data_IF_980916380509
#
_entry.id   IF_980916380509
#
_cell.length_a   1.000
_cell.length_b   1.000
_cell.length_c   1.000
_cell.angle_alpha   90.00
_cell.angle_beta   90.00
_cell.angle_gamma   90.00
#
_symmetry.space_group_name_H-M   'P 1'
#
loop_
_entity.id
_entity.type
_entity.pdbx_description
1 polymer ?
#
# COMPACT_ATOMS: atom_id res chain seq x y z
N UNK A 1 32.85 -5.97 -25.35
CA UNK A 1 31.76 -4.76 -26.15
C UNK A 1 30.92 -5.90 -27.41
N UNK A 2 31.07 -7.02 -27.33
CA UNK A 2 30.34 -7.69 -28.22
C UNK A 2 29.06 -7.91 -28.07
N UNK A 3 28.81 -8.41 -26.70
CA UNK A 3 27.34 -8.86 -26.16
C UNK A 3 26.20 -7.85 -26.18
N UNK A 4 26.34 -6.55 -26.18
CA UNK A 4 25.80 -4.98 -26.43
C UNK A 4 25.25 -5.26 -27.56
N UNK A 5 26.68 -5.56 -28.66
CA UNK A 5 25.72 -5.89 -29.86
C UNK A 5 24.53 -6.86 -30.13
N UNK A 6 24.47 -7.86 -29.48
CA UNK A 6 23.89 -8.98 -29.79
C UNK A 6 22.39 -8.65 -29.24
N UNK A 7 22.15 -7.75 -28.07
CA UNK A 7 21.05 -7.13 -27.80
C UNK A 7 20.92 -6.18 -28.37
N UNK A 8 21.66 -5.13 -29.47
CA UNK A 8 20.66 -4.14 -30.07
C UNK A 8 20.40 -4.53 -31.47
N UNK A 9 21.14 -5.74 -32.10
CA UNK A 9 20.83 -6.23 -33.66
C UNK A 9 19.55 -7.29 -33.31
N UNK A 10 19.32 -7.68 -31.77
CA UNK A 10 18.35 -8.33 -32.22
C UNK A 10 17.18 -7.04 -32.02
N UNK A 11 16.00 -7.26 -32.75
CA UNK A 11 14.83 -6.63 -32.43
C UNK A 11 14.05 -6.72 -31.18
N UNK A 12 14.59 -5.81 -30.25
CA UNK A 12 13.82 -6.83 -28.87
C UNK A 12 12.42 -6.56 -29.39
N UNK A 13 12.15 -7.59 -29.15
CA UNK A 13 10.48 -7.76 -29.35
C UNK A 13 9.91 -7.43 -28.40
N UNK A 14 8.39 -7.13 -28.04
CA UNK A 14 7.51 -6.88 -27.05
C UNK A 14 7.61 -8.01 -25.96
N UNK A 15 8.43 -9.31 -26.12
CA UNK A 15 8.15 -10.31 -25.38
C UNK A 15 9.62 -10.74 -24.98
N UNK A 16 10.42 -9.72 -25.52
CA UNK A 16 12.03 -10.40 -24.32
C UNK A 16 12.25 -9.63 -23.41
N UNK A 17 12.71 -10.40 -22.09
CA UNK A 17 12.46 -10.02 -20.74
C UNK A 17 13.63 -9.39 -20.08
N UNK A 18 13.43 -7.94 -19.83
CA UNK A 18 14.65 -7.32 -19.05
C UNK A 18 15.34 -8.30 -17.92
N UNK A 19 14.53 -9.20 -17.51
CA UNK A 19 14.80 -10.21 -16.24
C UNK A 19 15.58 -11.20 -16.51
N UNK A 20 16.63 -10.90 -17.38
CA UNK A 20 18.04 -11.71 -18.05
C UNK A 20 19.22 -11.13 -18.29
N UNK A 21 18.72 -9.42 -18.12
CA UNK A 21 19.87 -8.81 -18.32
C UNK A 21 20.91 -8.32 -17.10
N UNK A 22 22.22 -8.87 -16.67
CA UNK A 22 23.29 -9.17 -15.94
C UNK A 22 24.33 -8.51 -16.56
N UNK A 23 24.79 -7.16 -16.83
CA UNK A 23 25.98 -6.71 -17.08
C UNK A 23 26.86 -6.37 -16.35
N UNK A 24 27.69 -6.50 -16.60
CA UNK A 24 29.25 -5.92 -15.98
C UNK A 24 29.07 -4.45 -15.55
N UNK A 25 29.33 -4.01 -14.33
CA UNK A 25 29.06 -2.40 -14.19
C UNK A 25 29.37 -1.33 -15.55
N UNK A 26 30.90 -1.82 -16.15
CA UNK A 26 31.23 -0.84 -17.24
C UNK A 26 30.41 -1.08 -17.98
N UNK A 27 30.03 -1.82 -18.60
CA UNK A 27 29.28 -2.64 -19.54
C UNK A 27 27.74 -1.74 -19.43
N UNK A 28 27.22 -1.62 -18.58
CA UNK A 28 26.22 -1.22 -17.55
C UNK A 28 26.29 0.27 -17.84
N UNK A 29 26.97 1.14 -17.38
CA UNK A 29 27.35 2.40 -17.76
C UNK A 29 27.11 2.85 -19.49
N UNK A 30 28.43 2.40 -19.66
CA UNK A 30 28.37 2.47 -21.53
C UNK A 30 27.11 2.55 -22.03
N UNK A 31 26.24 1.37 -22.05
CA UNK A 31 25.02 0.65 -23.09
C UNK A 31 23.76 1.52 -22.21
N UNK A 32 23.65 2.41 -20.67
CA UNK A 32 23.30 3.58 -20.28
C UNK A 32 23.20 4.77 -21.12
N UNK A 33 24.48 5.10 -21.29
CA UNK A 33 24.73 6.11 -22.25
C UNK A 33 24.20 6.11 -23.46
N UNK A 34 24.80 5.41 -23.87
CA UNK A 34 24.04 4.65 -24.99
C UNK A 34 22.36 4.84 -25.16
N UNK A 35 21.84 4.32 -24.33
CA UNK A 35 20.24 4.45 -24.32
C UNK A 35 19.76 5.83 -23.81
N UNK A 36 20.44 6.83 -23.66
CA UNK A 36 20.26 8.62 -23.72
C UNK A 36 20.35 9.16 -25.04
N UNK A 37 21.38 8.75 -25.66
CA UNK A 37 21.61 8.92 -27.35
C UNK A 37 20.14 8.64 -27.80
N UNK A 38 19.90 7.41 -27.63
CA UNK A 38 19.28 6.59 -28.63
C UNK A 38 17.62 7.21 -28.42
N UNK A 39 17.42 7.85 -27.11
CA UNK A 39 16.23 8.33 -26.81
C UNK A 39 16.14 9.66 -26.67
N UNK A 40 16.77 10.52 -27.34
CA UNK A 40 17.27 11.63 -27.79
C UNK A 40 16.51 11.59 -29.38
N UNK A 41 17.46 10.70 -30.19
CA UNK A 41 17.06 10.60 -31.37
C UNK A 41 15.80 9.87 -31.44
N UNK A 42 15.02 9.33 -30.77
CA UNK A 42 14.05 8.75 -30.71
C UNK A 42 12.54 9.92 -30.99
N UNK A 43 13.06 10.34 -29.50
CA UNK A 43 12.01 11.68 -29.03
C UNK A 43 12.26 12.47 -30.15
N UNK A 44 13.15 12.96 -30.91
CA UNK A 44 13.24 13.93 -32.40
C UNK A 44 12.50 13.34 -33.06
N UNK A 45 12.54 12.30 -33.28
CA UNK A 45 12.12 11.26 -34.73
C UNK A 45 10.81 11.10 -34.43
N UNK A 46 9.89 10.75 -33.42
CA UNK A 46 8.62 11.23 -32.95
C UNK A 46 8.22 12.74 -32.63
N UNK A 47 8.39 13.31 -33.22
CA UNK A 47 8.03 14.71 -33.00
C UNK A 47 8.01 15.58 -31.80
N UNK A 48 9.10 15.02 -31.04
CA UNK A 48 9.24 15.30 -29.04
C UNK A 48 7.78 14.93 -28.85
N UNK A 49 7.36 13.99 -28.90
CA UNK A 49 5.92 13.50 -28.29
C UNK A 49 5.83 12.41 -27.14
N UNK A 50 7.13 10.80 -27.33
CA UNK A 50 7.49 10.37 -26.40
C UNK A 50 9.31 9.49 -26.66
N UNK A 51 9.33 9.19 -25.79
CA UNK A 51 10.73 8.17 -25.98
C UNK A 51 10.12 6.88 -26.04
N UNK A 52 10.36 5.56 -26.88
CA UNK A 52 9.94 4.87 -27.45
C UNK A 52 10.15 3.89 -25.79
N UNK A 53 9.08 3.01 -25.49
CA UNK A 53 8.78 2.36 -24.68
C UNK A 53 9.68 1.52 -24.02
N UNK A 54 9.95 0.89 -24.73
CA UNK A 54 11.53 -0.31 -24.60
C UNK A 54 12.59 0.45 -23.90
N UNK A 55 12.93 1.88 -24.15
CA UNK A 55 13.72 2.74 -23.43
C UNK A 55 13.44 3.05 -22.17
N UNK A 56 12.45 3.41 -22.10
CA UNK A 56 11.75 3.63 -20.45
C UNK A 56 11.66 2.67 -19.41
N UNK A 57 11.64 1.48 -20.05
CA UNK A 57 11.67 0.13 -19.31
C UNK A 57 12.98 -0.16 -19.00
N UNK A 58 14.14 0.10 -20.14
CA UNK A 58 15.48 -0.36 -19.74
C UNK A 58 15.59 0.45 -18.97
N UNK A 59 15.25 2.30 -18.72
CA UNK A 59 15.96 3.02 -17.55
C UNK A 59 15.18 2.71 -15.95
N UNK A 60 14.11 1.85 -16.08
CA UNK A 60 13.37 2.01 -15.14
C UNK A 60 13.63 0.33 -14.73
N UNK A 61 14.14 -0.65 -15.58
CA UNK A 61 14.72 -1.34 -14.93
C UNK A 61 16.12 -1.27 -14.25
N UNK A 62 17.00 -0.60 -15.28
CA UNK A 62 18.66 -0.68 -14.64
C UNK A 62 18.09 0.48 -13.65
N UNK A 63 17.48 1.15 -12.83
CA UNK A 63 17.37 1.78 -11.51
C UNK A 63 17.61 0.63 -10.73
N UNK A 64 17.06 -0.73 -10.75
CA UNK A 64 16.56 -2.08 -9.99
C UNK A 64 17.63 -2.62 -9.85
N UNK A 65 18.35 -2.81 -11.01
CA UNK A 65 19.47 -4.01 -11.09
C UNK A 65 20.14 -3.43 -9.88
N UNK A 66 21.06 -2.61 -9.19
CA UNK A 66 21.63 -2.65 -8.72
C UNK A 66 21.15 -1.60 -7.60
N UNK A 67 20.47 -1.61 -6.28
CA UNK A 67 20.31 -0.85 -5.46
C UNK A 67 21.09 -0.44 -3.89
N UNK A 68 21.77 0.69 -3.98
CA UNK A 68 21.48 2.07 -4.68
C UNK A 68 22.13 1.49 -5.96
N UNK A 69 21.15 2.36 -7.19
CA UNK A 69 22.42 2.27 -8.44
C UNK A 69 23.91 3.04 -8.44
N UNK A 70 24.60 2.24 -9.05
CA UNK A 70 26.18 3.64 -9.31
C UNK A 70 25.71 4.86 -10.13
N UNK A 71 25.70 6.11 -9.53
CA UNK A 71 25.34 7.36 -9.85
C UNK A 71 25.73 7.53 -11.54
N UNK A 72 26.41 6.94 -12.23
CA UNK A 72 26.64 7.00 -13.62
C UNK A 72 25.29 6.41 -14.01
N UNK A 73 25.16 5.49 -13.37
CA UNK A 73 23.59 5.05 -14.20
C UNK A 73 22.43 5.49 -14.17
N UNK A 74 22.37 6.00 -12.80
CA UNK A 74 21.26 6.62 -12.24
C UNK A 74 21.07 7.93 -13.04
N UNK A 75 22.33 8.46 -12.90
CA UNK A 75 21.97 9.77 -13.80
C UNK A 75 21.42 9.64 -15.39
N UNK A 76 22.11 8.68 -16.37
CA UNK A 76 21.45 8.12 -17.57
C UNK A 76 20.02 7.67 -17.60
N UNK A 77 19.98 6.73 -16.58
CA UNK A 77 18.24 6.39 -16.55
C UNK A 77 16.98 7.50 -16.37
N UNK A 78 17.79 8.36 -15.48
CA UNK A 78 16.85 9.30 -14.64
C UNK A 78 17.06 10.82 -16.64
N UNK A 79 17.93 10.84 -16.88
CA UNK A 79 18.03 11.54 -17.95
C UNK A 79 17.20 11.08 -19.28
N UNK A 80 17.09 9.70 -19.41
CA UNK A 80 16.13 9.21 -20.19
C UNK A 80 14.60 9.38 -19.59
N UNK A 81 13.95 9.54 -18.65
CA UNK A 81 13.09 9.82 -18.17
C UNK A 81 13.02 11.34 -18.09
N UNK A 82 13.85 12.35 -18.31
CA UNK A 82 13.39 13.64 -18.68
C UNK A 82 13.35 13.94 -19.60
N UNK A 83 13.72 13.39 -20.56
CA UNK A 83 13.51 13.40 -22.29
C UNK A 83 12.55 13.46 -22.38
N UNK A 84 11.71 11.55 -22.06
CA UNK A 84 10.04 11.31 -22.06
C UNK A 84 9.04 12.55 -21.72
N UNK A 85 9.43 13.27 -20.43
CA UNK A 85 8.90 14.30 -20.38
C UNK A 85 8.83 15.59 -21.07
N UNK A 86 9.61 15.37 -22.15
CA UNK A 86 10.03 16.61 -22.77
C UNK A 86 11.40 17.77 -22.28
N UNK A 87 11.85 17.16 -21.59
CA UNK A 87 13.17 18.30 -20.89
C UNK A 87 14.50 17.93 -21.55
N UNK A 88 14.92 19.47 -22.41
CA UNK A 88 16.43 19.37 -22.79
C UNK A 88 17.38 18.88 -21.81
N UNK A 89 18.22 18.16 -22.28
CA UNK A 89 19.13 17.40 -21.65
C UNK A 89 20.58 17.46 -22.34
N UNK A 90 20.81 18.27 -23.27
CA UNK A 90 22.05 18.09 -23.71
C UNK A 90 23.33 18.86 -23.10
N UNK A 91 23.05 19.43 -21.95
CA UNK A 91 24.13 20.08 -21.23
C UNK A 91 24.76 19.30 -19.53
N UNK A 92 24.50 18.09 -19.83
CA UNK A 92 24.58 17.11 -18.81
C UNK A 92 26.09 16.29 -18.85
N UNK A 93 26.92 17.10 -18.75
CA UNK A 93 28.79 16.58 -18.73
C UNK A 93 29.55 16.53 -17.88
N UNK A 94 28.71 16.69 -16.20
CA UNK A 94 30.20 15.92 -14.94
C UNK A 94 29.02 15.46 -13.69
N UNK A 95 29.32 13.51 -13.86
CA UNK A 95 28.91 12.48 -13.49
C UNK A 95 28.04 12.76 -11.72
N UNK A 96 28.87 14.06 -11.03
CA UNK A 96 27.71 13.88 -9.76
C UNK A 96 27.22 15.38 -9.82
N UNK A 97 27.34 16.35 -10.77
CA UNK A 97 26.31 17.38 -10.95
C UNK A 97 25.40 16.93 -11.74
N UNK A 98 25.39 15.80 -12.48
CA UNK A 98 24.65 14.96 -13.53
C UNK A 98 23.16 14.59 -12.79
N UNK A 99 23.06 14.11 -11.69
CA UNK A 99 22.18 13.32 -10.69
C UNK A 99 21.42 14.82 -10.48
N UNK A 100 21.88 15.33 -9.49
CA UNK A 100 21.10 17.06 -8.54
C UNK A 100 20.55 17.68 -10.49
N UNK A 101 21.64 17.86 -10.96
CA UNK A 101 21.27 18.44 -12.41
C UNK A 101 19.92 17.69 -12.96
N UNK A 102 20.07 16.76 -12.91
CA UNK A 102 18.63 16.12 -14.12
C UNK A 102 17.38 15.87 -13.16
N UNK A 103 17.78 15.78 -11.70
CA UNK A 103 16.75 15.41 -10.48
C UNK A 103 16.19 17.50 -10.78
N UNK A 104 16.99 18.16 -10.41
CA UNK A 104 15.99 19.87 -10.79
C UNK A 104 15.31 19.76 -11.88
N UNK A 105 16.15 19.45 -13.41
CA UNK A 105 15.53 19.54 -14.27
C UNK A 105 14.24 18.61 -14.72
N UNK A 106 14.28 17.92 -13.97
CA UNK A 106 12.39 16.68 -13.84
C UNK A 106 11.80 17.50 -13.08
N UNK A 107 12.20 17.98 -11.92
CA UNK A 107 11.18 18.26 -11.00
C UNK A 107 10.05 19.11 -11.13
N UNK A 108 10.03 20.52 -12.31
CA UNK A 108 9.53 21.16 -12.66
C UNK A 108 8.18 20.50 -13.82
N UNK A 109 8.94 19.69 -14.57
CA UNK A 109 7.75 19.22 -15.76
C UNK A 109 7.06 18.06 -14.92
N UNK A 110 7.63 17.07 -14.34
CA UNK A 110 6.92 16.52 -13.39
C UNK A 110 5.56 16.60 -12.73
N UNK A 111 6.06 17.89 -11.95
CA UNK A 111 5.24 18.98 -11.29
C UNK A 111 3.46 19.33 -12.06
N UNK A 112 3.97 20.02 -13.05
CA UNK A 112 3.10 20.64 -13.81
C UNK A 112 1.95 18.87 -14.75
N UNK A 113 2.98 18.01 -15.02
CA UNK A 113 2.65 16.98 -15.53
C UNK A 113 1.49 15.98 -14.51
N UNK A 114 2.02 15.83 -13.48
CA UNK A 114 1.16 15.23 -12.06
C UNK A 114 -0.39 16.07 -11.57
N UNK A 115 -0.20 18.14 -11.66
CA UNK A 115 -0.91 18.75 -11.19
C UNK A 115 -1.58 18.86 -12.54
N UNK A 116 -1.80 18.29 -13.99
CA UNK A 116 -2.21 18.34 -14.61
C UNK A 116 -3.40 17.50 -15.27
N UNK A 117 -2.80 16.32 -14.62
CA UNK A 117 -3.82 14.82 -14.36
C UNK A 117 -3.51 14.28 -15.60
N UNK A 118 -3.21 14.98 -16.51
CA UNK A 118 -3.16 14.67 -18.37
C UNK A 118 -2.41 13.50 -18.67
N UNK A 119 -1.49 12.67 -17.42
CA UNK A 119 -0.57 11.68 -18.51
C UNK A 119 -1.17 10.50 -18.41
N UNK A 120 -1.23 9.45 -19.50
CA UNK A 120 -1.60 8.16 -19.45
C UNK A 120 -1.08 7.39 -18.37
N UNK A 121 -1.38 6.55 -18.00
CA UNK A 121 -1.38 5.96 -16.43
C UNK A 121 0.18 5.04 -16.42
N UNK A 122 1.13 4.75 -17.60
CA UNK A 122 2.25 4.12 -17.46
C UNK A 122 3.12 5.11 -17.34
N UNK A 123 2.97 6.38 -17.61
CA UNK A 123 4.04 7.67 -17.10
C UNK A 123 4.16 7.67 -15.47
N UNK A 124 2.90 7.81 -14.96
CA UNK A 124 2.47 7.97 -13.48
C UNK A 124 3.13 6.76 -12.52
N UNK A 125 3.02 5.29 -13.46
CA UNK A 125 3.97 4.69 -12.85
C UNK A 125 5.32 5.18 -12.75
N UNK A 126 5.59 5.34 -13.95
CA UNK A 126 6.94 5.61 -14.12
C UNK A 126 8.10 7.06 -13.39
N UNK A 127 7.19 7.87 -13.34
CA UNK A 127 7.36 9.17 -12.77
C UNK A 127 7.35 8.58 -11.12
N UNK A 128 6.31 8.27 -10.72
CA UNK A 128 6.11 8.09 -8.84
C UNK A 128 7.46 7.16 -8.36
N UNK A 129 8.15 6.33 -9.34
CA UNK A 129 9.13 5.23 -9.38
C UNK A 129 10.36 5.94 -9.17
N UNK A 130 10.72 7.18 -10.28
CA UNK A 130 11.92 7.94 -9.89
C UNK A 130 11.39 9.32 -9.10
N UNK A 131 10.29 9.57 -8.48
CA UNK A 131 10.06 10.56 -7.12
C UNK A 131 10.33 10.04 -6.25
N UNK A 132 10.01 8.54 -6.17
CA UNK A 132 10.82 7.87 -4.64
C UNK A 132 12.04 7.46 -4.84
N UNK A 133 12.58 7.51 -6.03
CA UNK A 133 14.15 6.94 -5.79
C UNK A 133 15.05 8.39 -5.29
N UNK A 134 14.34 9.94 -5.99
CA UNK A 134 14.78 10.64 -5.82
C UNK A 134 14.94 11.42 -3.96
N UNK A 135 13.65 11.04 -3.72
CA UNK A 135 13.49 10.79 -2.25
C UNK A 135 14.24 10.38 -1.67
N UNK A 136 14.86 8.58 -2.23
CA UNK A 136 15.77 8.28 -1.42
C UNK A 136 17.38 8.64 -1.37
N UNK A 137 17.09 9.46 -2.04
CA UNK A 137 18.79 10.14 -2.37
C UNK A 137 18.97 11.79 -1.52
N UNK A 138 19.51 11.34 -0.55
CA UNK A 138 20.02 12.21 0.55
C UNK A 138 19.69 13.79 0.17
N UNK A 139 19.70 14.75 0.67
CA UNK A 139 19.67 16.20 0.23
C UNK A 139 18.79 17.46 0.52
N UNK A 140 19.30 18.79 1.03
CA UNK A 140 18.40 19.61 0.94
C UNK A 140 16.72 19.70 0.58
N UNK A 141 17.08 19.49 -0.88
CA UNK A 141 15.78 19.65 -1.62
C UNK A 141 14.69 18.63 -1.34
N UNK A 142 15.17 17.59 -0.02
CA UNK A 142 14.14 16.70 0.00
C UNK A 142 12.56 17.20 0.45
N UNK A 143 11.79 17.94 0.52
CA UNK A 143 10.42 18.93 0.70
C UNK A 143 9.84 19.00 -0.37
N UNK A 144 10.91 19.30 -1.60
CA UNK A 144 10.44 19.56 -3.02
C UNK A 144 10.06 18.08 -3.23
N UNK A 145 10.50 17.32 -3.47
CA UNK A 145 10.65 16.67 -4.13
C UNK A 145 9.06 15.51 -3.33
N UNK A 146 9.51 15.22 -1.85
CA UNK A 146 8.31 14.51 -1.49
C UNK A 146 6.89 15.44 -1.79
N UNK A 147 6.56 16.25 -1.63
CA UNK A 147 5.03 16.98 -2.42
C UNK A 147 4.87 16.33 -3.63
N UNK A 148 5.62 16.79 -4.19
CA UNK A 148 5.37 16.19 -5.87
C UNK A 148 5.00 14.31 -6.06
N UNK A 149 5.97 13.18 -4.98
CA UNK A 149 5.91 12.02 -5.05
C UNK A 149 4.73 11.95 -4.09
N UNK A 150 4.30 12.75 -3.03
CA UNK A 150 3.06 12.50 -2.72
C UNK A 150 1.92 12.19 -3.61
N UNK A 151 1.93 13.70 -4.33
CA UNK A 151 0.76 13.75 -5.48
C UNK A 151 0.28 12.90 -6.32
N UNK A 152 1.92 12.16 -6.42
CA UNK A 152 2.11 10.85 -8.05
C UNK A 152 1.39 9.76 -7.15
N UNK A 153 1.40 9.68 -5.97
CA UNK A 153 1.34 7.97 -5.15
C UNK A 153 -0.50 8.52 -5.20
N UNK A 154 -1.15 9.79 -4.86
CA UNK A 154 -2.10 10.19 -4.53
C UNK A 154 -3.18 9.73 -5.87
N UNK A 155 -2.67 10.39 -7.29
CA UNK A 155 -3.00 10.09 -8.49
C UNK A 155 -2.83 8.03 -8.47
N UNK A 156 -2.26 7.90 -8.39
CA UNK A 156 -2.17 6.04 -8.65
C UNK A 156 -2.92 5.45 -8.02
N UNK A 157 -3.43 5.63 -6.60
CA UNK A 157 -4.62 5.39 -5.69
C UNK A 157 -5.76 5.20 -5.92
N UNK A 158 -5.88 6.92 -6.63
CA UNK A 158 -7.21 7.52 -7.01
C UNK A 158 -7.73 6.54 -8.09
N UNK A 159 -7.12 5.58 -8.93
CA UNK A 159 -6.98 4.91 -9.99
C UNK A 159 -7.38 3.30 -9.91
N UNK A 160 -6.83 3.34 -8.34
CA UNK A 160 -7.17 1.55 -7.93
C UNK A 160 -5.92 0.68 -8.88
N UNK A 161 -4.87 1.74 -8.73
CA UNK A 161 -3.47 0.81 -9.32
C UNK A 161 -2.21 0.59 -8.68
N UNK A 162 -1.81 -0.10 -8.38
CA UNK A 162 -0.49 -0.77 -7.41
C UNK A 162 0.46 -0.16 -7.96
N UNK A 163 1.14 0.57 -6.76
CA UNK A 163 2.68 0.97 -7.23
C UNK A 163 3.59 0.04 -8.15
N UNK A 164 4.33 0.41 -8.86
CA UNK A 164 4.98 -0.38 -9.79
C UNK A 164 5.81 -1.03 -8.57
N UNK A 165 6.22 -2.33 -8.48
CA UNK A 165 6.81 -3.36 -7.98
C UNK A 165 8.39 -3.12 -7.88
N UNK A 166 8.67 -2.30 -9.11
CA UNK A 166 10.06 -1.65 -8.97
C UNK A 166 9.96 -0.51 -7.81
N UNK A 167 9.42 0.31 -7.47
CA UNK A 167 9.27 1.16 -6.50
C UNK A 167 9.29 0.41 -4.86
N UNK A 168 9.22 -0.42 -4.70
CA UNK A 168 9.56 -1.27 -3.31
C UNK A 168 10.97 -0.76 -2.98
N UNK A 169 12.22 -1.15 -3.54
CA UNK A 169 13.49 -1.00 -2.78
C UNK A 169 13.81 0.68 -2.35
N UNK A 170 13.11 1.73 -2.89
CA UNK A 170 13.12 2.86 -2.37
C UNK A 170 12.28 3.28 -1.31
N UNK A 171 11.23 2.73 -1.40
CA UNK A 171 10.29 2.87 0.08
C UNK A 171 11.00 2.29 1.19
N UNK A 172 11.43 0.90 0.63
CA UNK A 172 12.53 0.53 2.15
C UNK A 172 13.86 1.01 2.29
N UNK A 173 14.35 1.48 1.28
CA UNK A 173 15.35 2.51 2.15
C UNK A 173 14.83 3.13 2.63
N UNK A 174 13.88 4.30 2.27
CA UNK A 174 12.71 5.42 3.23
C UNK A 174 13.15 4.73 4.72
N UNK A 175 12.42 4.30 4.92
CA UNK A 175 11.97 2.67 6.11
C UNK A 175 13.11 2.76 6.36
N UNK A 176 14.64 2.23 5.93
CA UNK A 176 15.71 2.26 6.32
C UNK A 176 16.42 3.46 6.89
N UNK A 177 16.40 4.23 6.50
CA UNK A 177 17.09 5.58 6.47
C UNK A 177 17.18 6.00 8.10
N UNK A 178 18.20 6.37 8.63
CA UNK A 178 18.11 6.96 9.92
C UNK A 178 17.91 7.95 9.96
N UNK A 179 17.85 9.08 8.96
CA UNK A 179 18.21 10.11 8.99
C UNK A 179 17.07 10.77 9.91
N UNK A 180 16.49 11.88 11.02
CA UNK A 180 15.98 12.37 11.69
C UNK A 180 14.27 12.39 10.71
N UNK A 181 13.53 12.57 11.89
CA UNK A 181 12.40 12.88 11.02
C UNK A 181 12.25 14.29 10.87
N UNK A 182 11.26 14.09 9.41
CA UNK A 182 11.11 14.95 8.54
C UNK A 182 9.52 14.84 7.99
N UNK A 183 8.70 15.70 8.60
CA UNK A 183 7.31 15.88 8.26
C UNK A 183 7.10 15.01 7.02
N UNK A 184 7.31 15.91 5.86
CA UNK A 184 7.42 15.80 4.24
C UNK A 184 7.85 14.16 4.03
N UNK A 185 8.70 13.74 4.45
CA UNK A 185 9.26 12.23 4.31
C UNK A 185 8.54 11.22 5.41
N UNK A 186 8.06 11.99 6.34
CA UNK A 186 7.08 11.11 7.07
C UNK A 186 5.76 10.89 6.82
N UNK A 187 4.89 11.50 6.28
CA UNK A 187 3.80 11.46 4.95
C UNK A 187 4.12 10.59 3.78
N UNK A 188 5.19 10.58 3.43
CA UNK A 188 5.82 9.62 1.95
C UNK A 188 6.04 8.49 2.83
N UNK A 189 6.62 7.97 3.76
CA UNK A 189 6.63 6.91 4.11
C UNK A 189 4.91 5.99 4.22
N UNK A 190 4.50 7.03 5.57
CA UNK A 190 2.98 6.83 5.69
C UNK A 190 2.17 5.96 3.92
N UNK A 191 2.31 6.86 3.05
CA UNK A 191 1.44 7.02 2.03
C UNK A 191 1.84 5.98 0.67
N UNK A 192 3.30 5.55 0.93
CA UNK A 192 4.10 4.68 0.11
C UNK A 192 4.18 3.39 1.12
N UNK A 193 3.80 3.14 2.17
CA UNK A 193 3.87 1.65 3.08
C UNK A 193 3.23 0.71 2.15
N UNK A 194 1.71 0.56 1.96
CA UNK A 194 0.79 -0.23 1.60
C UNK A 194 1.11 -0.90 0.43
N UNK A 195 2.43 -0.40 -0.56
CA UNK A 195 2.89 -0.79 -1.76
C UNK A 195 4.33 -1.89 -1.48
N UNK A 196 4.69 -1.97 0.03
CA UNK A 196 6.23 -2.81 0.22
C UNK A 196 5.44 -3.95 0.33
N UNK A 197 6.46 -5.06 -0.23
CA UNK A 197 6.23 -6.41 0.48
C UNK A 197 6.59 -6.75 1.53
N UNK A 198 5.99 -6.86 2.77
CA UNK A 198 6.47 -6.91 3.85
C UNK A 198 6.90 -8.46 4.05
N UNK A 199 7.69 -9.19 3.03
CA UNK A 199 8.11 -10.65 3.26
C UNK A 199 9.03 -10.67 2.70
N UNK A 200 10.17 -9.93 2.58
CA UNK A 200 11.20 -10.37 1.75
C UNK A 200 12.68 -9.63 2.42
N UNK A 201 12.22 -8.95 3.52
CA UNK A 201 13.43 -8.16 3.85
C UNK A 201 13.80 -8.85 5.55
N UNK A 202 15.07 -8.92 5.50
CA UNK A 202 15.83 -9.82 6.67
C UNK A 202 15.70 -8.71 7.82
N UNK A 203 15.60 -7.61 7.74
CA UNK A 203 15.76 -6.36 8.77
C UNK A 203 14.54 -5.83 8.36
N UNK A 204 13.39 -6.41 8.80
CA UNK A 204 11.57 -5.06 8.67
C UNK A 204 11.50 -5.07 9.93
N UNK A 205 11.83 -5.67 11.12
CA UNK A 205 11.63 -4.78 12.45
C UNK A 205 12.16 -3.45 12.66
N UNK A 206 13.32 -3.27 12.47
CA UNK A 206 13.78 -1.72 12.50
C UNK A 206 12.61 -0.50 11.65
N UNK A 207 12.27 -1.22 10.03
CA UNK A 207 11.35 -0.62 9.21
C UNK A 207 10.15 -0.39 9.66
N UNK A 208 9.65 -1.50 10.49
CA UNK A 208 8.30 -1.27 11.06
C UNK A 208 8.31 0.04 12.33
N UNK A 209 9.52 -0.38 13.26
CA UNK A 209 9.68 0.32 13.86
C UNK A 209 9.71 2.33 13.07
N UNK A 210 9.93 2.15 12.23
CA UNK A 210 10.68 3.37 11.80
C UNK A 210 8.64 4.40 11.19
N UNK A 211 8.43 2.99 10.46
CA UNK A 211 6.86 2.90 10.06
C UNK A 211 6.46 3.55 11.54
N UNK A 212 6.23 2.96 12.15
CA UNK A 212 5.25 2.92 13.46
C UNK A 212 5.17 4.71 13.81
N UNK A 213 6.85 4.81 14.48
CA UNK A 213 7.09 5.95 14.68
C UNK A 213 6.26 7.10 13.67
N UNK A 214 6.44 7.02 12.45
CA UNK A 214 6.22 7.96 11.18
C UNK A 214 4.65 8.06 11.28
N UNK A 215 3.88 7.19 11.43
CA UNK A 215 2.25 6.68 11.39
C UNK A 215 1.76 7.63 13.19
N UNK A 216 2.41 7.97 14.18
CA UNK A 216 2.09 8.07 14.92
C UNK A 216 2.17 9.50 14.85
N UNK A 217 3.37 10.02 14.24
CA UNK A 217 3.78 11.26 14.31
C UNK A 217 3.12 12.37 13.08
N UNK A 218 2.42 11.80 11.96
CA UNK A 218 1.58 12.29 10.61
C UNK A 218 0.47 12.53 11.80
N UNK A 219 -0.35 13.89 11.38
CA UNK A 219 -1.69 13.93 11.53
C UNK A 219 -2.78 12.99 10.58
N UNK A 220 -3.96 12.16 11.58
CA UNK A 220 -4.55 11.21 11.10
C UNK A 220 -5.65 12.13 10.15
N UNK A 221 -6.02 11.78 8.77
CA UNK A 221 -6.59 11.89 7.40
C UNK A 221 -7.49 10.82 7.11
N UNK A 222 -8.66 10.75 5.96
CA UNK A 222 -9.25 10.14 5.83
C UNK A 222 -7.97 9.18 4.74
N UNK A 223 -7.04 10.25 3.71
CA UNK A 223 -6.59 9.29 2.77
C UNK A 223 -5.43 8.76 3.69
N UNK A 224 -4.94 9.44 4.80
CA UNK A 224 -3.26 8.72 5.34
C UNK A 224 -4.09 7.94 6.53
N UNK A 225 -5.35 7.73 6.38
CA UNK A 225 -5.62 6.58 7.74
C UNK A 225 -5.74 5.38 6.84
N UNK A 226 -6.19 5.70 5.13
CA UNK A 226 -6.10 4.07 4.73
C UNK A 226 -5.20 3.68 4.73
N UNK A 227 -3.44 4.46 4.37
CA UNK A 227 -2.87 4.07 4.31
C UNK A 227 -2.06 3.19 5.11
N UNK A 228 -2.83 3.54 6.38
CA UNK A 228 -1.91 3.42 7.89
C UNK A 228 -2.77 1.98 8.04
N UNK A 229 -4.17 1.64 7.67
CA UNK A 229 -4.86 0.55 7.57
C UNK A 229 -3.88 -0.50 6.80
N UNK A 230 -4.13 -0.37 5.69
CA UNK A 230 -3.26 -0.91 4.58
C UNK A 230 -2.15 -1.42 5.15
N UNK A 231 -1.08 -0.72 5.60
CA UNK A 231 0.40 -0.88 5.76
C UNK A 231 0.06 -2.05 7.15
N UNK A 232 -0.87 -1.06 8.09
CA UNK A 232 -0.86 -2.13 9.86
C UNK A 232 -1.56 -3.71 9.25
N UNK A 233 -2.12 -3.78 7.97
CA UNK A 233 -2.87 -5.50 8.24
C UNK A 233 -1.92 -6.11 7.44
N UNK A 234 -0.88 -5.48 6.54
CA UNK A 234 0.11 -6.32 6.01
C UNK A 234 1.05 -6.61 6.77
N UNK A 235 1.77 -5.78 7.29
CA UNK A 235 2.35 -5.95 8.37
C UNK A 235 2.03 -6.89 9.44
N UNK A 236 1.00 -6.66 10.05
CA UNK A 236 0.01 -7.81 11.26
C UNK A 236 0.19 -9.20 10.75
N UNK A 237 -0.34 -8.97 8.48
CA UNK A 237 -0.01 -10.84 8.95
C UNK A 237 1.30 -11.90 8.51
N UNK A 238 2.09 -11.10 8.94
CA UNK A 238 3.62 -11.36 9.44
C UNK A 238 3.71 -11.53 10.39
N UNK A 239 3.77 -12.99 10.73
CA UNK A 239 3.68 -13.14 12.78
C UNK A 239 5.43 -12.76 13.13
N UNK A 240 6.07 -12.49 12.56
CA UNK A 240 7.20 -12.02 13.03
C UNK A 240 7.60 -10.75 13.20
N UNK A 241 6.74 -9.82 12.56
CA UNK A 241 6.79 -8.51 12.40
C UNK A 241 5.57 -8.09 13.07
N UNK A 242 4.03 -8.97 13.62
CA UNK A 242 3.13 -8.49 14.23
C UNK A 242 3.66 -7.71 15.38
N UNK A 243 4.23 -8.23 16.78
CA UNK A 243 4.87 -7.75 17.80
C UNK A 243 5.59 -6.81 17.87
N UNK A 244 5.75 -5.90 16.51
CA UNK A 244 6.71 -4.36 16.41
C UNK A 244 5.56 -3.48 15.94
N UNK A 245 4.14 -3.99 15.96
CA UNK A 245 3.44 -2.98 15.59
C UNK A 245 3.30 -2.42 17.22
N UNK A 246 3.14 -1.00 17.61
CA UNK A 246 2.74 -0.66 18.96
C UNK A 246 1.47 -0.43 19.01
N UNK A 247 0.58 -0.51 20.25
CA UNK A 247 -0.31 -0.72 20.60
C UNK A 247 -1.13 1.26 20.33
N UNK A 248 -0.32 1.73 20.33
CA UNK A 248 -1.05 3.31 19.66
C UNK A 248 -1.50 3.23 18.16
N UNK A 249 -0.68 2.79 16.87
CA UNK A 249 -1.23 2.11 15.88
C UNK A 249 -2.26 1.34 15.72
N UNK A 250 -2.42 0.91 16.39
CA UNK A 250 -3.89 -0.18 16.41
C UNK A 250 -4.85 0.66 17.07
N UNK A 251 -4.68 1.96 17.92
CA UNK A 251 -5.22 2.88 18.45
C UNK A 251 -5.83 3.73 17.14
N UNK A 252 -5.63 3.87 16.55
CA UNK A 252 -5.86 4.91 15.01
C UNK A 252 -6.90 3.93 14.34
N UNK A 253 -6.93 2.24 14.55
CA UNK A 253 -8.69 2.00 13.93
C UNK A 253 -9.76 2.36 14.86
N UNK A 254 -9.93 2.73 15.99
CA UNK A 254 -10.99 3.67 16.32
C UNK A 254 -11.58 4.99 15.92
N UNK A 255 -10.24 5.93 15.23
CA UNK A 255 -10.62 7.19 14.83
C UNK A 255 -11.28 6.51 13.32
N UNK A 256 -11.57 5.39 12.57
CA UNK A 256 -12.15 5.23 11.11
C UNK A 256 -13.29 3.69 11.22
N UNK A 257 -14.40 3.92 11.64
CA UNK A 257 -14.91 3.47 11.52
C UNK A 257 -15.73 2.37 10.31
N UNK A 258 -15.28 2.56 8.81
CA UNK A 258 -15.38 1.98 7.75
C UNK A 258 -14.11 2.85 6.79
N UNK A 259 -13.84 2.08 5.59
CA UNK A 259 -12.66 2.38 4.78
C UNK A 259 -13.28 2.23 3.52
N UNK A 260 -13.27 2.78 2.78
CA UNK A 260 -13.51 3.03 1.10
C UNK A 260 -13.37 1.60 0.72
N UNK A 261 -14.02 0.73 0.20
CA UNK A 261 -14.10 -0.63 -0.94
C UNK A 261 -12.24 -0.95 -1.63
N UNK A 262 -10.99 -0.37 -1.83
CA UNK A 262 -9.99 -0.01 -2.26
C UNK A 262 -8.66 -0.48 -1.13
N UNK A 263 -8.96 -1.19 -0.25
CA UNK A 263 -8.21 -0.89 1.10
C UNK A 263 -7.34 -2.46 0.63
N UNK A 264 -6.06 -2.53 0.14
CA UNK A 264 -5.29 -3.67 -0.74
C UNK A 264 -4.98 -4.55 0.94
N UNK A 265 -5.17 -4.07 2.04
CA UNK A 265 -4.56 -4.90 3.35
C UNK A 265 -5.84 -5.54 4.04
N UNK A 266 -6.89 -5.62 3.05
CA UNK A 266 -8.30 -5.87 4.14
C UNK A 266 -7.85 -7.86 4.20
N UNK A 267 -7.39 -8.68 2.77
CA UNK A 267 -7.44 -9.89 2.82
C UNK A 267 -6.50 -10.15 4.00
N UNK A 268 -5.22 -9.81 4.18
CA UNK A 268 -4.39 -9.78 5.06
C UNK A 268 -4.65 -9.90 6.40
N UNK A 269 -5.68 -8.90 6.88
CA UNK A 269 -6.36 -8.30 8.07
C UNK A 269 -7.41 -9.74 8.36
N UNK A 270 -8.05 -10.44 7.23
CA UNK A 270 -8.90 -11.42 8.06
C UNK A 270 -8.08 -12.80 8.61
N UNK A 271 -6.70 -12.82 8.17
CA UNK A 271 -6.09 -13.88 8.47
C UNK A 271 -6.08 -14.34 10.15
N UNK A 272 -6.54 -15.35 10.29
CA UNK A 272 -6.63 -16.12 11.36
C UNK A 272 -5.80 -15.70 12.72
N UNK A 273 -4.31 -15.46 12.68
CA UNK A 273 -3.26 -15.13 13.34
C UNK A 273 -3.31 -13.59 13.74
N UNK A 274 -3.71 -12.84 12.95
CA UNK A 274 -4.35 -11.31 13.18
C UNK A 274 -5.62 -11.06 13.75
N UNK A 275 -6.75 -12.03 13.74
CA UNK A 275 -7.20 -11.59 14.60
C UNK A 275 -7.44 -12.11 16.19
N UNK A 276 -6.73 -13.48 16.33
CA UNK A 276 -6.28 -13.77 17.16
C UNK A 276 -5.02 -12.61 18.43
N UNK A 277 -3.98 -12.32 17.45
CA UNK A 277 -3.31 -11.07 17.79
C UNK A 277 -4.19 -9.76 18.39
N UNK A 278 -5.14 -9.11 17.79
CA UNK A 278 -5.84 -7.54 17.79
C UNK A 278 -7.33 -8.47 18.41
N UNK A 279 -7.50 -9.26 18.93
CA UNK A 279 -8.12 -9.95 20.44
C UNK A 279 -7.75 -9.36 21.07
N UNK A 280 -6.32 -10.62 21.36
CA UNK A 280 -5.18 -10.86 22.73
C UNK A 280 -4.83 -8.79 22.78
N UNK A 281 -4.57 -7.75 22.58
CA UNK A 281 -4.42 -6.90 22.79
C UNK A 281 -5.59 -6.07 23.89
N UNK A 282 -6.75 -6.98 23.90
CA UNK A 282 -8.18 -6.70 25.21
C UNK A 282 -8.57 -5.80 25.49
N UNK A 283 -8.40 -4.67 24.41
CA UNK A 283 -9.37 -3.44 23.52
C UNK A 283 -10.41 -3.93 23.16
N UNK A 284 -11.72 -3.49 23.44
CA UNK A 284 -12.96 -4.33 23.06
C UNK A 284 -13.46 -2.92 21.45
N UNK A 285 -12.68 -1.88 22.10
CA UNK A 285 -13.21 -0.72 21.40
C UNK A 285 -12.13 -1.16 20.36
N UNK A 286 -11.16 -1.10 19.98
CA UNK A 286 -10.30 -1.47 18.63
C UNK A 286 -10.47 -2.64 18.03
N UNK A 287 -10.97 -3.87 18.83
CA UNK A 287 -11.46 -4.99 18.21
C UNK A 287 -12.58 -4.91 17.69
N UNK A 288 -13.54 -4.16 18.00
CA UNK A 288 -15.27 -3.88 17.36
C UNK A 288 -14.26 -2.92 15.92
N UNK A 289 -13.76 -1.71 15.91
CA UNK A 289 -13.33 -1.14 15.12
C UNK A 289 -12.60 -1.90 13.72
N UNK A 290 -11.88 -3.13 14.62
CA UNK A 290 -10.81 -4.00 13.55
C UNK A 290 -11.75 -4.77 13.03
N UNK A 291 -13.28 -5.30 13.38
CA UNK A 291 -14.04 -5.97 12.99
C UNK A 291 -14.73 -4.97 11.91
N UNK A 292 -15.38 -3.92 12.58
CA UNK A 292 -15.92 -3.20 10.97
C UNK A 292 -15.05 -2.60 10.27
N UNK A 293 -14.00 -2.94 10.27
CA UNK A 293 -12.63 -2.59 9.18
C UNK A 293 -12.95 -3.76 8.27
N UNK A 294 -12.29 -4.73 8.76
CA UNK A 294 -12.20 -6.30 8.10
C UNK A 294 -13.33 -6.73 7.38
N UNK A 295 -14.66 -6.39 8.08
CA UNK A 295 -15.70 -6.72 7.03
C UNK A 295 -16.28 -6.16 6.83
N UNK A 296 -15.85 -4.75 6.26
CA UNK A 296 -15.94 -3.58 5.49
C UNK A 296 -16.18 -3.96 3.50
N UNK A 297 -15.27 -5.09 3.71
CA UNK A 297 -15.09 -5.18 2.15
C UNK A 297 -15.67 -6.93 1.67
N UNK A 298 -15.43 -7.19 0.67
CA UNK A 298 -15.93 -8.38 0.20
C UNK A 298 -15.25 -9.45 0.31
N UNK A 299 -14.42 -9.67 1.67
CA UNK A 299 -13.49 -10.26 2.16
C UNK A 299 -14.38 -11.73 2.13
N UNK A 300 -13.82 -13.11 1.49
CA UNK A 300 -13.83 -14.53 1.87
C UNK A 300 -12.95 -14.79 2.85
N UNK A 301 -13.45 -14.95 4.50
CA UNK A 301 -12.85 -15.39 5.37
C UNK A 301 -12.37 -16.90 4.90
N UNK A 302 -11.41 -17.75 5.33
CA UNK A 302 -11.08 -18.85 5.36
C UNK A 302 -12.01 -19.81 6.49
N UNK A 303 -12.30 -21.00 6.84
CA UNK A 303 -12.95 -21.50 7.60
C UNK A 303 -12.29 -21.07 8.87
N UNK A 304 -11.04 -20.67 8.87
CA UNK A 304 -9.92 -20.78 10.28
C UNK A 304 -10.47 -19.32 10.66
N UNK A 305 -10.59 -18.59 9.92
CA UNK A 305 -10.84 -16.84 10.05
C UNK A 305 -12.16 -16.58 10.64
N UNK A 306 -13.36 -17.62 9.55
CA UNK A 306 -14.53 -17.40 9.82
C UNK A 306 -14.77 -18.45 11.66
N UNK A 307 -14.20 -19.45 12.13
CA UNK A 307 -14.40 -20.05 13.34
C UNK A 307 -13.84 -18.93 14.27
N UNK A 308 -12.56 -18.46 14.06
CA UNK A 308 -11.46 -17.38 15.02
C UNK A 308 -12.67 -16.09 15.48
N UNK A 309 -13.53 -15.43 14.31
CA UNK A 309 -14.66 -14.48 14.46
C UNK A 309 -15.53 -14.72 15.25
N UNK A 310 -16.19 -15.97 15.31
CA UNK A 310 -17.32 -16.67 15.85
C UNK A 310 -16.63 -16.64 17.00
N UNK A 311 -15.68 -17.24 17.69
CA UNK A 311 -14.95 -17.40 18.92
C UNK A 311 -14.87 -16.15 19.62
N UNK A 312 -13.88 -15.05 18.92
CA UNK A 312 -14.40 -13.91 19.06
C UNK A 312 -15.46 -12.93 19.93
N UNK A 313 -16.89 -13.25 19.18
CA UNK A 313 -18.03 -12.87 19.07
C UNK A 313 -18.63 -13.38 20.35
N UNK A 314 -18.62 -14.98 20.58
CA UNK A 314 -18.86 -15.52 21.54
C UNK A 314 -18.42 -15.07 22.89
N UNK A 315 -17.37 -14.92 23.27
CA UNK A 315 -16.26 -15.03 24.72
C UNK A 315 -16.29 -13.12 24.77
N UNK A 316 -16.06 -12.54 23.73
CA UNK A 316 -15.61 -10.77 23.52
C UNK A 316 -16.89 -10.06 23.95
N UNK A 317 -17.84 -10.65 23.25
CA UNK A 317 -18.95 -9.71 22.96
C UNK A 317 -20.42 -10.05 24.05
N UNK A 318 -19.86 -11.13 24.74
CA UNK A 318 -21.30 -11.87 25.71
C UNK A 318 -21.66 -10.82 27.03
N UNK A 319 -20.77 -9.72 27.58
CA UNK A 319 -21.16 -8.79 28.52
C UNK A 319 -22.48 -7.62 28.01
N UNK A 320 -23.00 -7.56 29.37
CA UNK A 320 -24.21 -6.50 29.19
C UNK A 320 -23.98 -5.22 29.13
N UNK A 321 -22.88 -4.50 29.03
CA UNK A 321 -22.10 -3.19 28.73
C UNK A 321 -21.73 -3.45 27.48
N UNK A 322 -21.50 -4.28 26.54
CA UNK A 322 -20.85 -4.35 25.00
C UNK A 322 -21.98 -4.21 24.12
N UNK A 323 -23.32 -3.51 24.56
CA UNK A 323 -24.32 -3.48 23.61
C UNK A 323 -24.41 -2.78 22.78
N UNK A 324 -23.70 -1.11 22.90
CA UNK A 324 -23.26 -0.62 21.40
C UNK A 324 -22.10 -1.36 20.25
N UNK A 325 -21.47 -2.01 21.02
CA UNK A 325 -20.54 -1.95 19.80
C UNK A 325 -21.18 -3.46 18.85
N UNK A 326 -22.19 -4.45 19.82
CA UNK A 326 -22.99 -5.67 19.28
C UNK A 326 -23.73 -5.00 18.44
N UNK A 327 -24.51 -3.90 18.32
CA UNK A 327 -25.35 -3.00 17.40
C UNK A 327 -24.72 -2.64 16.08
N UNK A 328 -23.73 -2.41 16.38
CA UNK A 328 -22.82 -1.30 15.38
C UNK A 328 -21.80 -2.99 14.51
N UNK A 329 -21.40 -3.69 15.13
CA UNK A 329 -20.83 -5.20 14.15
C UNK A 329 -22.33 -5.95 13.77
N UNK A 330 -23.83 -6.08 14.30
CA UNK A 330 -24.92 -6.13 13.69
C UNK A 330 -25.24 -4.80 12.13
N UNK A 331 -25.36 -3.85 12.35
CA UNK A 331 -25.31 -3.20 11.45
C UNK A 331 -24.26 -3.11 10.05
N UNK A 332 -23.06 -3.30 10.29
CA UNK A 332 -22.29 -4.09 9.85
C UNK A 332 -22.49 -4.75 9.09
N UNK A 333 -22.97 -5.84 9.40
CA UNK A 333 -22.97 -7.37 8.82
C UNK A 333 -24.55 -6.92 7.93
N UNK A 334 -25.26 -6.54 8.01
CA UNK A 334 -26.40 -6.16 7.58
C UNK A 334 -26.09 -5.21 5.95
N UNK A 335 -25.22 -4.44 6.48
CA UNK A 335 -24.59 -3.61 4.90
C UNK A 335 -24.17 -4.32 4.00
N UNK A 336 -22.88 -5.33 4.50
CA UNK A 336 -22.24 -6.19 3.89
C UNK A 336 -23.44 -7.26 3.00
N UNK A 337 -23.90 -7.94 4.05
CA UNK A 337 -24.79 -9.19 3.30
C UNK A 337 -26.05 -8.29 1.94
N UNK A 338 -26.68 -7.00 2.45
CA UNK A 338 -27.05 -6.28 0.95
C UNK A 338 -25.98 -5.85 0.06
N UNK A 339 -24.72 -5.81 0.42
CA UNK A 339 -24.24 -5.60 -0.83
C UNK A 339 -23.84 -6.70 -1.91
N UNK A 340 -23.79 -8.12 -0.61
CA UNK A 340 -23.80 -9.64 -1.49
C UNK A 340 -24.83 -9.64 -2.76
N UNK A 341 -26.15 -9.35 -1.77
CA UNK A 341 -27.37 -9.33 -2.48
C UNK A 341 -27.82 -8.73 -3.48
N UNK A 342 -27.02 -6.84 -3.95
CA UNK A 342 -26.86 -6.04 -5.10
C UNK A 342 -26.11 -7.00 -6.44
N UNK A 343 -25.64 -7.51 -6.01
CA UNK A 343 -24.73 -8.33 -7.20
C UNK A 343 -24.09 -8.04 -8.00
N UNK A 344 -23.33 -8.46 -8.92
CA UNK A 344 -21.77 -8.32 -9.47
C UNK A 344 -21.39 -6.98 -10.22
N UNK A 345 -22.54 -5.86 -10.90
CA UNK A 345 -21.88 -4.66 -11.41
C UNK A 345 -21.28 -3.51 -10.85
N UNK A 346 -20.61 -3.93 -9.59
CA UNK A 346 -19.55 -3.28 -8.88
C UNK A 346 -18.87 -4.22 -8.51
N UNK A 347 -18.88 -5.34 -8.66
CA UNK A 347 -17.67 -6.45 -8.07
C UNK A 347 -16.37 -6.50 -9.36
N UNK A 348 -16.80 -6.36 -10.67
CA UNK A 348 -16.19 -7.16 -11.91
C UNK A 348 -15.31 -5.44 -11.77
N UNK A 349 -15.79 -4.41 -11.63
CA UNK A 349 -14.57 -3.16 -11.41
C UNK A 349 -13.33 -3.00 -10.50
N UNK A 350 -13.54 -3.61 -9.66
CA UNK A 350 -12.27 -2.95 -8.51
C UNK A 350 -11.02 -4.57 -8.23
N UNK A 351 -11.57 -5.44 -8.59
CA UNK A 351 -10.55 -6.32 -8.76
C UNK A 351 -10.94 -7.50 -9.63
N UNK A 352 -10.10 -7.57 -10.78
CA UNK A 352 -9.94 -8.23 -12.14
C UNK A 352 -9.64 -9.77 -11.95
N UNK A 353 -10.21 -10.12 -10.96
CA UNK A 353 -9.67 -11.95 -10.64
C UNK A 353 -11.30 -12.29 -10.73
N UNK A 354 -11.17 -13.33 -10.99
CA UNK A 354 -12.30 -13.84 -11.30
C UNK A 354 -13.42 -14.22 -9.32
N UNK A 355 -13.76 -13.46 -9.16
CA UNK A 355 -14.74 -14.31 -7.35
C UNK A 355 -15.86 -14.81 -8.54
N UNK A 356 -16.09 -16.50 -7.57
CA UNK A 356 -16.83 -17.33 -8.62
C UNK A 356 -18.28 -16.75 -7.73
N UNK A 357 -19.39 -17.40 -8.04
CA UNK A 357 -21.01 -17.22 -7.79
C UNK A 357 -20.43 -17.78 -6.52
N UNK A 358 -20.21 -18.76 -6.21
CA UNK A 358 -19.97 -20.14 -5.25
C UNK A 358 -18.74 -19.11 -4.03
N UNK A 359 -18.00 -18.41 -3.73
CA UNK A 359 -17.28 -17.58 -3.14
C UNK A 359 -18.31 -16.71 -2.53
N UNK A 360 -18.57 -16.09 -3.27
CA UNK A 360 -20.18 -15.14 -3.15
C UNK A 360 -20.90 -15.60 -2.11
N UNK A 361 -21.52 -16.99 -2.76
CA UNK A 361 -22.69 -17.66 -1.74
C UNK A 361 -22.25 -17.84 -0.39
N UNK A 362 -20.84 -18.42 -0.63
CA UNK A 362 -19.97 -19.45 0.78
C UNK A 362 -19.86 -17.75 1.83
N UNK A 363 -19.33 -16.76 1.11
CA UNK A 363 -19.63 -15.72 2.06
C UNK A 363 -20.66 -15.07 2.73
N UNK A 364 -21.75 -14.93 1.50
CA UNK A 364 -22.68 -14.89 2.41
C UNK A 364 -23.30 -15.70 3.33
N UNK A 365 -23.14 -16.54 3.59
CA UNK A 365 -23.55 -18.03 4.15
C UNK A 365 -22.96 -17.44 6.10
N UNK A 366 -21.42 -17.46 5.65
CA UNK A 366 -20.76 -16.84 6.52
C UNK A 366 -21.17 -15.60 7.28
N UNK A 367 -20.92 -14.50 6.67
CA UNK A 367 -21.49 -13.33 7.28
C UNK A 367 -22.81 -13.28 7.89
N UNK A 368 -23.85 -14.04 7.01
CA UNK A 368 -25.10 -14.65 7.62
C UNK A 368 -24.91 -15.36 8.96
N UNK A 369 -24.18 -16.27 9.24
CA UNK A 369 -24.00 -17.32 10.82
C UNK A 369 -23.42 -16.17 11.47
N UNK A 370 -21.93 -15.25 11.38
CA UNK A 370 -21.63 -14.16 12.31
C UNK A 370 -22.74 -13.56 12.81
N UNK A 371 -23.84 -12.53 11.50
CA UNK A 371 -24.96 -12.49 12.38
C UNK A 371 -26.01 -13.14 13.23
N UNK A 372 -26.20 -14.21 13.26
CA UNK A 372 -26.83 -15.00 14.17
C UNK A 372 -26.35 -15.20 15.47
N UNK A 373 -25.18 -15.43 15.40
CA UNK A 373 -24.26 -15.29 16.33
C UNK A 373 -23.98 -14.08 17.11
N UNK A 374 -24.02 -13.57 16.74
CA UNK A 374 -24.31 -11.91 17.69
C UNK A 374 -25.60 -11.73 18.07
N UNK A 375 -26.42 -12.16 17.54
CA UNK A 375 -27.68 -12.08 17.99
C UNK A 375 -28.59 -13.27 18.98
N UNK A 376 -27.63 -13.94 19.50
CA UNK A 376 -27.53 -14.72 20.31
C UNK A 376 -27.03 -14.39 21.25
N UNK A 377 -25.91 -13.93 20.96
CA UNK A 377 -25.21 -13.32 22.40
C UNK A 377 -25.95 -12.12 22.67
N UNK A 378 -26.70 -11.25 21.74
CA UNK A 378 -28.12 -10.25 22.03
C UNK A 378 -28.34 -11.09 23.36
N UNK A 379 -29.63 -11.68 22.80
CA UNK A 379 -30.36 -12.37 23.42
C UNK A 379 -30.14 -13.28 25.19
N UNK A 380 -28.43 -14.11 25.21
CA UNK A 380 -28.16 -14.47 26.46
C UNK A 380 -27.87 -12.95 27.32
N UNK A 381 -27.41 -11.83 27.10
CA UNK A 381 -27.22 -11.08 27.77
C UNK A 381 -28.23 -10.29 28.05
N UNK A 382 -29.48 -10.44 27.39
CA UNK A 382 -30.85 -9.60 27.80
C UNK A 382 -31.77 -10.67 29.34
N UNK A 383 -30.98 -11.73 28.91
CA UNK A 383 -31.56 -12.97 29.61
C UNK A 383 -31.34 -12.65 30.62
N UNK A 384 -29.61 -12.72 30.64
CA UNK A 384 -28.85 -12.20 32.03
C UNK A 384 -29.19 -11.26 32.88
N UNK A 385 -29.20 -10.31 32.14
CA UNK A 385 -29.88 -8.99 32.92
C UNK A 385 -31.58 -8.84 33.61
N UNK A 386 -32.26 -9.66 33.28
CA UNK A 386 -33.58 -10.08 33.63
C UNK A 386 -33.59 -10.73 34.70
N UNK A 387 -32.59 -12.04 34.48
CA UNK A 387 -32.13 -12.60 35.92
C UNK A 387 -31.57 -11.93 37.23
N UNK A 388 -30.99 -11.13 36.57
CA UNK A 388 -30.22 -10.52 37.78
C UNK A 388 -31.60 -9.50 38.49
N UNK A 389 -31.99 -8.54 37.30
CA UNK A 389 -33.04 -7.83 38.59
C UNK A 389 -33.97 -8.73 39.14
N UNK A 390 -34.53 -9.83 38.40
CA UNK A 390 -35.30 -10.53 39.60
C UNK A 390 -34.81 -11.14 40.97
N UNK A 391 -33.47 -11.58 41.04
CA UNK A 391 -32.85 -11.97 41.90
C UNK A 391 -32.58 -10.94 43.05
N UNK A 392 -32.42 -9.77 42.40
CA UNK A 392 -31.33 -8.21 42.98
C UNK A 392 -33.16 -7.42 43.34
N UNK A 393 -34.30 -7.75 42.73
CA UNK A 393 -36.11 -7.39 43.68
C UNK A 393 -36.23 -8.18 44.89
N UNK A 394 -35.52 -8.78 44.91
CA UNK A 394 -36.40 -10.15 46.25
C UNK A 394 -35.94 -8.64 47.20
N UNK A 395 -36.61 -7.87 47.98
CA UNK A 395 -36.61 -7.32 49.03
C UNK A 395 -35.72 -7.28 50.46
N UNK A 396 -34.82 -6.57 50.61
CA UNK A 396 -34.72 -6.41 51.88
C UNK A 396 -35.94 -6.63 53.41
N UNK A 397 -37.10 -8.09 52.57
CA UNK A 397 -38.02 -8.33 53.78
C UNK A 397 -36.81 -8.97 54.48
N UNK A 398 -36.17 -9.34 55.68
CA UNK A 398 -36.32 -9.33 56.62
C UNK A 398 -35.71 -8.21 57.85
N UNK A 399 -36.30 -8.61 59.05
CA UNK A 399 -37.05 -7.67 60.11
C UNK A 399 -35.87 -6.68 60.77
#
# INVERSE_FOLDING_TARGET
MIEIHGLVTRRWSRRDSWDDYRPSRPEHIAFARYMVEVAQVGYQRLECRNVPDWILRFALHSLFLDFPPPAPIAANCLAIAAIDLGCDVSDITTLKKQLQLVLNLINQPIRTAVAEERLPTWKYKSITTILLFAASLEGDDRQTISGATLRSIGILRSKSMPMWAPAVPYITALLKNPSPPSPSLDRLIVFASPDVPWTDLSDDRDAVVRWATTVLAVPYTEESGQSVVDATLQIAAKDFLRPHIPLGVWELFKERTSLPPTCFGLSQGAHPNVIRHVRGLGDLEILTSYFLLVWSERCFPSDDAFDTMEISIREDFCGTWVGQHRRDLVERLKHVLREFARGNDHISGSFPWYVDEDDIREATQRYGKLKDVLAEVERKAAMNLTQYHSTCALPLLFP
#
